data_IF_943748063967
#
_entry.id   IF_943748063967
#
_cell.length_a   1.000
_cell.length_b   1.000
_cell.length_c   1.000
_cell.angle_alpha   90.00
_cell.angle_beta   90.00
_cell.angle_gamma   90.00
#
_symmetry.space_group_name_H-M   'P 1'
#
loop_
_entity.id
_entity.type
_entity.pdbx_description
1 polymer ?
#
# COMPACT_ATOMS: atom_id res chain seq x y z
N UNK A 1 -12.66 -18.75 -10.62
CA UNK A 1 -11.14 -18.32 -11.12
C UNK A 1 -10.51 -18.25 -9.51
N UNK A 2 -9.59 -19.07 -9.37
CA UNK A 2 -8.61 -19.29 -8.45
C UNK A 2 -8.08 -18.12 -7.73
N UNK A 3 -8.49 -17.48 -6.76
CA UNK A 3 -8.30 -16.12 -5.93
C UNK A 3 -6.79 -15.86 -5.97
N UNK A 4 -5.69 -17.04 -5.66
CA UNK A 4 -4.47 -17.30 -5.91
C UNK A 4 -3.92 -16.55 -7.07
N UNK A 5 -4.81 -16.28 -8.84
CA UNK A 5 -4.17 -15.91 -9.74
C UNK A 5 -4.53 -14.25 -10.00
N UNK A 6 -4.65 -13.44 -8.88
CA UNK A 6 -5.24 -12.57 -9.12
C UNK A 6 -4.48 -11.41 -8.42
N UNK A 7 -3.82 -10.23 -9.18
CA UNK A 7 -2.89 -9.56 -8.29
C UNK A 7 -3.55 -8.52 -7.62
N UNK A 8 -4.38 -8.17 -7.43
CA UNK A 8 -5.46 -7.46 -6.05
C UNK A 8 -4.85 -8.83 -4.82
N UNK A 9 -4.77 -10.05 -5.15
CA UNK A 9 -4.77 -10.75 -3.79
C UNK A 9 -3.17 -11.22 -3.34
N UNK A 10 -2.36 -11.10 -4.48
CA UNK A 10 -1.12 -10.70 -4.34
C UNK A 10 -0.33 -9.56 -3.69
N UNK A 11 -0.40 -8.19 -4.51
CA UNK A 11 -0.04 -7.34 -3.87
C UNK A 11 -0.65 -7.10 -2.06
N UNK A 12 -1.65 -7.11 -2.16
CA UNK A 12 -2.41 -6.74 -0.98
C UNK A 12 -1.60 -7.71 0.24
N UNK A 13 -1.29 -8.80 -0.15
CA UNK A 13 -0.54 -10.16 0.87
C UNK A 13 0.80 -9.43 0.91
N UNK A 14 1.52 -8.79 -0.12
CA UNK A 14 3.00 -8.10 -0.13
C UNK A 14 2.68 -6.80 0.74
N UNK A 15 1.75 -6.35 0.64
CA UNK A 15 2.00 -4.83 1.06
C UNK A 15 1.51 -5.67 3.12
N UNK A 16 1.14 -6.70 3.55
CA UNK A 16 0.80 -7.10 4.65
C UNK A 16 1.98 -7.36 4.75
N UNK A 17 3.02 -7.71 4.56
CA UNK A 17 4.16 -8.54 4.64
C UNK A 17 5.47 -7.23 5.01
N UNK A 18 4.94 -6.27 4.06
CA UNK A 18 5.91 -5.12 4.08
C UNK A 18 5.05 -4.09 5.48
N UNK A 19 4.07 -3.93 6.28
CA UNK A 19 3.26 -3.49 6.80
C UNK A 19 3.89 -4.27 8.24
N UNK A 20 3.86 -5.69 8.48
CA UNK A 20 4.32 -6.23 9.23
C UNK A 20 5.80 -5.85 10.09
N UNK A 21 6.40 -6.29 8.77
CA UNK A 21 8.20 -5.81 9.24
C UNK A 21 8.41 -4.60 9.18
N UNK A 22 7.64 -3.33 9.11
CA UNK A 22 7.51 -2.06 9.68
C UNK A 22 7.15 -2.32 11.32
N UNK A 23 6.07 -2.40 11.77
CA UNK A 23 5.46 -3.00 12.68
C UNK A 23 6.15 -3.56 13.63
N UNK A 24 6.72 -4.64 13.38
CA UNK A 24 8.18 -5.23 14.58
C UNK A 24 9.43 -3.92 14.26
N UNK A 25 9.34 -3.16 13.80
CA UNK A 25 10.36 -2.50 14.28
C UNK A 25 11.78 -2.80 13.13
N UNK A 26 11.82 -3.66 12.28
CA UNK A 26 12.59 -3.98 11.21
C UNK A 26 13.22 -2.59 10.38
N UNK A 27 11.80 -1.74 10.48
CA UNK A 27 12.49 -0.73 9.65
C UNK A 27 11.95 0.82 10.33
N UNK A 28 13.53 0.68 10.75
CA UNK A 28 13.78 1.86 11.44
C UNK A 28 13.17 3.31 11.03
N UNK A 29 13.13 3.79 9.74
CA UNK A 29 12.61 4.64 8.85
C UNK A 29 11.70 4.87 8.34
N UNK A 30 10.94 3.68 8.09
CA UNK A 30 9.38 3.07 7.41
C UNK A 30 9.92 3.60 5.88
N UNK A 31 11.63 3.42 5.29
CA UNK A 31 11.81 3.77 3.90
C UNK A 31 11.36 2.21 2.68
N UNK A 32 10.82 1.22 3.41
CA UNK A 32 10.45 0.36 2.70
C UNK A 32 8.80 0.63 2.56
N UNK A 33 8.66 0.85 3.52
CA UNK A 33 7.03 1.10 3.65
C UNK A 33 6.63 2.53 2.35
N UNK A 34 7.46 3.70 2.19
CA UNK A 34 7.17 4.54 1.80
C UNK A 34 7.83 4.29 0.16
N UNK A 35 8.87 3.75 -0.09
CA UNK A 35 9.97 3.33 -1.65
C UNK A 35 8.85 2.69 -2.38
N UNK A 36 8.26 1.37 -1.53
CA UNK A 36 7.51 0.82 -2.27
C UNK A 36 5.95 1.17 -2.42
N UNK A 37 5.92 2.27 -2.36
CA UNK A 37 4.06 2.45 -2.85
C UNK A 37 4.06 4.21 -3.09
N UNK A 38 4.43 4.51 -4.48
CA UNK A 38 5.06 5.57 -4.32
C UNK A 38 3.49 6.67 -4.31
N UNK A 39 2.41 6.15 -4.21
CA UNK A 39 1.30 6.49 -4.37
C UNK A 39 0.96 7.55 -2.90
N UNK A 40 1.51 6.27 -2.04
CA UNK A 40 1.38 6.24 -0.48
C UNK A 40 2.64 7.45 0.35
N UNK A 41 3.59 7.46 0.01
CA UNK A 41 4.47 8.32 0.04
C UNK A 41 4.23 9.68 -0.81
N UNK A 42 3.63 9.76 -2.19
CA UNK A 42 2.83 11.26 -2.38
C UNK A 42 2.07 11.94 -1.47
N UNK A 43 1.22 11.27 -0.47
CA UNK A 43 -0.13 11.38 -0.32
C UNK A 43 0.20 11.66 1.16
N UNK A 44 1.41 11.27 1.94
CA UNK A 44 2.00 10.92 2.86
C UNK A 44 2.44 12.75 3.22
N UNK A 45 2.93 13.77 2.45
CA UNK A 45 3.20 14.57 2.26
C UNK A 45 2.03 15.68 2.08
N UNK A 46 1.29 15.08 2.22
CA UNK A 46 -0.41 16.06 1.48
C UNK A 46 -1.25 16.29 2.86
N UNK A 47 -1.89 17.06 2.87
CA UNK A 47 -2.76 17.49 4.40
C UNK A 47 -4.16 17.44 3.78
N UNK A 48 -5.17 16.82 4.49
CA UNK A 48 -5.31 16.35 5.54
C UNK A 48 -4.51 15.06 6.06
N UNK A 49 -4.10 13.77 4.82
CA UNK A 49 -3.87 12.82 4.99
C UNK A 49 -2.46 12.20 5.71
N UNK A 50 -1.61 13.63 5.55
CA UNK A 50 -0.22 13.50 6.64
C UNK A 50 -0.86 13.14 8.14
N UNK A 51 -1.49 13.83 8.25
CA UNK A 51 -2.21 13.77 10.03
C UNK A 51 -2.48 12.74 10.40
N UNK A 52 -3.21 12.16 9.02
CA UNK A 52 -4.17 10.40 9.19
C UNK A 52 -2.80 9.48 9.01
N UNK A 53 -1.69 10.10 8.86
CA UNK A 53 -0.71 8.98 7.96
C UNK A 53 0.63 9.03 9.43
N UNK A 54 1.19 9.99 9.87
CA UNK A 54 1.72 9.89 10.59
C UNK A 54 1.64 11.20 11.59
N UNK A 55 2.04 10.68 12.95
CA UNK A 55 2.03 11.28 14.26
C UNK A 55 3.80 11.81 14.63
N UNK A 56 3.89 13.20 14.54
CA UNK A 56 5.24 13.51 14.83
C UNK A 56 5.08 14.03 16.83
N UNK A 57 6.10 13.27 17.24
CA UNK A 57 6.02 13.07 18.70
C UNK A 57 7.16 14.37 18.93
N UNK A 58 7.15 15.09 20.32
CA UNK A 58 7.88 15.79 20.53
C UNK A 58 9.46 15.77 20.17
N UNK A 59 9.36 14.26 20.50
CA UNK A 59 10.87 13.74 20.96
C UNK A 59 11.93 13.66 19.63
N UNK A 60 10.90 13.74 18.39
CA UNK A 60 11.81 13.92 17.14
C UNK A 60 11.30 12.28 16.35
N UNK A 61 11.11 11.24 17.03
CA UNK A 61 10.30 10.06 16.45
C UNK A 61 9.02 10.24 15.75
N UNK A 62 8.80 10.21 14.76
CA UNK A 62 7.49 9.84 14.01
C UNK A 62 7.23 8.79 13.68
N UNK A 63 5.28 8.49 14.27
CA UNK A 63 5.23 7.19 14.35
C UNK A 63 4.54 6.74 12.86
N UNK A 64 4.08 6.18 12.43
CA UNK A 64 2.97 5.53 11.74
C UNK A 64 1.54 5.30 12.76
N UNK A 65 0.83 5.69 12.06
CA UNK A 65 -0.55 5.39 12.83
C UNK A 65 -1.43 3.95 11.93
N UNK A 66 -2.20 3.38 12.46
CA UNK A 66 -2.99 2.13 12.49
C UNK A 66 -3.40 2.58 10.94
N UNK A 67 -4.15 4.00 10.71
CA UNK A 67 -4.66 4.39 9.70
C UNK A 67 -3.88 4.44 8.59
N UNK A 68 -2.43 4.72 8.63
CA UNK A 68 -1.44 4.81 7.28
C UNK A 68 -0.76 3.03 7.22
N UNK A 69 -0.89 2.43 7.43
CA UNK A 69 -1.05 0.96 7.15
C UNK A 69 -2.43 0.80 6.44
N UNK A 70 -3.61 1.12 7.15
CA UNK A 70 -4.61 0.59 6.20
C UNK A 70 -4.54 1.35 5.34
N UNK A 71 -4.57 2.33 5.08
CA UNK A 71 -4.18 3.22 3.63
C UNK A 71 -3.20 2.55 2.28
N UNK A 72 -2.03 1.94 3.03
CA UNK A 72 -1.26 0.99 1.91
C UNK A 72 -1.33 -0.18 1.97
N UNK A 73 -2.63 -0.16 2.66
CA UNK A 73 -3.05 -1.59 1.62
C UNK A 73 -3.79 -1.23 0.64
N UNK A 74 -4.78 -0.40 0.93
CA UNK A 74 -5.88 0.12 0.16
C UNK A 74 -5.35 0.32 -1.39
N UNK A 75 -4.16 0.95 -1.10
CA UNK A 75 -3.57 1.52 -2.53
C UNK A 75 -3.06 0.79 -3.27
N UNK A 76 -2.13 -0.84 -2.45
CA UNK A 76 -1.95 -2.00 -3.12
C UNK A 76 -3.22 -2.49 -4.04
N UNK A 77 -4.58 -2.56 -3.09
CA UNK A 77 -5.45 -3.57 -3.52
C UNK A 77 -5.69 -2.83 -4.78
N UNK A 78 -5.95 -1.45 -4.69
CA UNK A 78 -6.39 -0.85 -5.74
C UNK A 78 -5.90 -1.10 -7.21
N UNK A 79 -4.51 -1.10 -7.17
CA UNK A 79 -3.43 -0.98 -8.05
C UNK A 79 -4.07 -2.23 -8.70
N UNK A 80 -3.42 -3.50 -7.60
CA UNK A 80 -4.11 -4.78 -8.09
C UNK A 80 -4.97 -5.07 -9.04
N UNK A 81 -6.15 -4.45 -8.68
CA UNK A 81 -7.83 -4.67 -8.82
C UNK A 81 -7.36 -3.74 -10.24
N UNK A 82 -6.79 -2.53 -10.50
CA UNK A 82 -6.55 -2.00 -11.64
C UNK A 82 -5.98 -3.10 -13.00
N UNK A 83 -4.98 -3.59 -12.58
CA UNK A 83 -4.07 -4.70 -13.32
C UNK A 83 -4.93 -5.75 -13.52
N UNK A 84 -5.70 -5.96 -12.70
CA UNK A 84 -6.69 -7.26 -12.98
C UNK A 84 -7.69 -7.01 -13.76
N UNK A 85 -8.30 -5.43 -13.73
CA UNK A 85 -9.49 -5.44 -14.41
C UNK A 85 -8.76 -4.85 -16.23
N UNK A 86 -7.74 -4.65 -16.23
CA UNK A 86 -6.67 -4.36 -17.69
C UNK A 86 -6.91 -5.65 -18.33
N UNK A 87 -6.33 -6.66 -17.50
CA UNK A 87 -5.68 -7.74 -18.19
C UNK A 87 -7.12 -8.55 -18.71
N UNK A 88 -8.63 -8.36 -17.72
CA UNK A 88 -9.76 -8.56 -18.57
C UNK A 88 -10.02 -8.17 -19.33
N UNK A 89 -9.94 -6.36 -19.61
CA UNK A 89 -10.64 -5.97 -20.79
C UNK A 89 -9.48 -6.48 -22.09
N UNK A 90 -8.50 -6.66 -21.94
CA UNK A 90 -7.26 -6.94 -23.02
C UNK A 90 -7.91 -8.67 -23.55
N UNK A 91 -8.20 -9.25 -22.65
CA UNK A 91 -8.83 -10.54 -22.88
C UNK A 91 -10.20 -10.82 -23.75
N UNK A 92 -10.74 -10.17 -22.93
CA UNK A 92 -12.16 -9.47 -23.56
C UNK A 92 -11.90 -9.39 -25.32
N UNK A 93 -11.43 -7.97 -25.68
CA UNK A 93 -10.93 -7.30 -26.87
C UNK A 93 -10.48 -8.39 -27.89
N UNK A 94 -9.58 -9.47 -27.52
CA UNK A 94 -8.51 -10.55 -28.21
C UNK A 94 -9.50 -11.44 -28.58
N UNK A 95 -10.39 -11.53 -27.90
CA UNK A 95 -12.00 -12.89 -28.29
C UNK A 95 -12.94 -12.46 -28.55
N UNK A 96 -13.08 -11.54 -29.30
CA UNK A 96 -14.19 -10.61 -30.22
C UNK A 96 -13.60 -10.26 -31.81
#
# INVERSE_FOLDING_TARGET
MTLFKRFSFWLVFLSFLICCFDYFGNDAKHILLFVTNPLFDYISYVEPFRSWIIKVSPDADSVILPTGYLLHMVIFFLFGLLIDTILLLRKRTINT
#
